data_IF_973738667579
#
_entry.id   IF_973738667579
#
_cell.length_a   1.000
_cell.length_b   1.000
_cell.length_c   1.000
_cell.angle_alpha   90.00
_cell.angle_beta   90.00
_cell.angle_gamma   90.00
#
_symmetry.space_group_name_H-M   'P 1'
#
loop_
_entity.id
_entity.type
_entity.pdbx_description
1 polymer ?
#
# COMPACT_ATOMS: atom_id res chain seq x y z
N UNK A 1 -14.88 10.30 23.84
CA UNK A 1 -15.28 10.06 22.44
C UNK A 1 -14.86 8.33 22.03
N UNK A 2 -15.75 8.14 21.38
CA UNK A 2 -16.07 6.33 20.90
C UNK A 2 -15.11 6.21 19.66
N UNK A 3 -14.76 6.24 19.16
CA UNK A 3 -13.34 4.69 18.42
C UNK A 3 -14.41 4.46 17.55
N UNK A 4 -14.88 4.71 16.12
CA UNK A 4 -15.31 3.62 15.28
C UNK A 4 -14.16 2.52 14.81
N UNK A 5 -14.35 0.97 14.68
CA UNK A 5 -13.63 0.05 14.48
C UNK A 5 -13.71 -0.29 12.80
N UNK A 6 -13.54 -0.70 12.12
CA UNK A 6 -13.82 -1.60 10.44
C UNK A 6 -13.22 -2.53 10.45
N UNK A 7 -13.55 -3.81 9.93
CA UNK A 7 -12.92 -4.89 9.42
C UNK A 7 -12.98 -4.64 8.37
N UNK A 8 -11.58 -4.59 7.50
CA UNK A 8 -12.13 -5.19 6.03
C UNK A 8 -11.30 -5.82 5.25
N UNK A 9 -11.34 -6.34 3.50
CA UNK A 9 -11.11 -7.08 3.36
C UNK A 9 -10.06 -6.12 2.22
N UNK A 10 -8.50 -6.47 2.11
CA UNK A 10 -7.71 -5.61 1.16
C UNK A 10 -7.40 -6.53 0.21
N UNK A 11 -7.37 -5.87 -1.06
CA UNK A 11 -7.51 -4.46 -1.63
C UNK A 11 -9.24 -3.89 -1.66
N UNK A 12 -9.04 -2.61 -0.85
CA UNK A 12 -10.03 -1.95 -0.28
C UNK A 12 -11.12 -1.95 -2.06
N UNK A 13 -12.40 -1.76 -1.85
CA UNK A 13 -12.65 -0.73 -3.44
C UNK A 13 -12.90 0.55 -2.94
N UNK A 14 -13.24 1.73 -3.54
CA UNK A 14 -13.49 2.62 -3.29
C UNK A 14 -14.73 3.08 -3.02
N UNK A 15 -15.65 2.45 -3.23
CA UNK A 15 -16.94 2.01 -2.30
C UNK A 15 -16.44 2.30 -0.39
N UNK A 16 -15.63 1.14 -0.17
CA UNK A 16 -15.00 0.76 1.32
C UNK A 16 -14.39 2.07 1.85
N UNK A 17 -13.18 2.23 0.27
CA UNK A 17 -12.51 3.41 1.05
C UNK A 17 -13.17 4.87 1.90
N UNK A 18 -14.31 5.26 1.26
CA UNK A 18 -15.06 6.35 1.29
C UNK A 18 -16.17 6.17 2.67
N UNK A 19 -15.75 4.92 3.00
CA UNK A 19 -16.95 5.08 4.49
C UNK A 19 -15.70 5.43 5.53
N UNK A 20 -14.56 5.23 5.44
CA UNK A 20 -13.48 5.82 6.40
C UNK A 20 -13.05 7.36 7.09
N UNK A 21 -13.67 7.76 8.15
CA UNK A 21 -13.10 9.17 8.60
C UNK A 21 -12.02 8.94 9.11
N UNK A 22 -11.05 10.02 9.50
CA UNK A 22 -10.23 10.59 9.91
C UNK A 22 -10.00 10.18 11.79
N UNK A 23 -9.59 9.59 12.07
CA UNK A 23 -9.34 8.61 13.11
C UNK A 23 -10.38 7.15 13.39
N UNK A 24 -10.76 6.68 12.76
CA UNK A 24 -11.40 5.51 12.58
C UNK A 24 -10.16 4.49 12.78
N UNK A 25 -10.35 3.23 13.36
CA UNK A 25 -9.60 1.80 13.44
C UNK A 25 -9.71 1.52 12.31
N UNK A 26 -9.09 0.85 11.92
CA UNK A 26 -9.32 -0.70 10.53
C UNK A 26 -8.48 -1.81 10.74
N UNK A 27 -9.27 -2.79 10.87
CA UNK A 27 -8.70 -4.24 11.13
C UNK A 27 -7.87 -4.37 9.56
N UNK A 28 -7.36 -4.93 9.12
CA UNK A 28 -6.54 -4.99 7.83
C UNK A 28 -6.89 -6.74 7.79
N UNK A 29 -7.17 -7.06 7.00
CA UNK A 29 -7.11 -8.65 6.51
C UNK A 29 -7.29 -8.57 4.81
N UNK A 30 -6.46 -9.56 4.15
CA UNK A 30 -6.95 -10.21 2.49
C UNK A 30 -5.00 -9.05 2.20
N UNK A 31 -4.84 -8.68 1.09
CA UNK A 31 -3.75 -8.62 0.61
C UNK A 31 -3.65 -7.07 0.49
N UNK A 32 -2.12 -6.65 0.76
CA UNK A 32 -1.75 -5.55 0.46
C UNK A 32 -0.44 -5.53 -0.24
N UNK A 33 0.46 -4.46 -0.67
CA UNK A 33 1.29 -4.59 -1.44
C UNK A 33 2.49 -3.16 -0.61
N UNK A 34 3.47 -3.57 -0.67
CA UNK A 34 4.26 -2.87 0.69
C UNK A 34 5.66 -2.70 -0.51
N UNK A 35 6.01 -1.47 0.07
CA UNK A 35 7.43 -0.85 -0.30
C UNK A 35 8.08 -0.22 0.67
N UNK A 36 9.34 -0.29 0.46
CA UNK A 36 10.31 0.50 1.30
C UNK A 36 11.25 1.33 0.96
N UNK A 37 11.51 1.49 -0.43
CA UNK A 37 12.53 1.80 -1.35
C UNK A 37 12.82 3.31 -2.05
N UNK A 38 12.91 4.30 -1.89
CA UNK A 38 12.72 5.00 -2.70
C UNK A 38 13.43 4.72 -4.13
N UNK A 39 14.38 3.85 -4.55
CA UNK A 39 14.36 3.67 -5.76
C UNK A 39 13.24 2.80 -6.69
N UNK A 40 12.50 2.15 -5.91
CA UNK A 40 11.09 1.24 -6.56
C UNK A 40 10.35 2.75 -6.44
N UNK A 41 9.85 3.29 -5.79
CA UNK A 41 9.00 4.63 -6.15
C UNK A 41 9.53 5.38 -7.59
N UNK A 42 10.79 5.56 -7.79
CA UNK A 42 10.63 6.19 -9.04
C UNK A 42 11.19 5.23 -9.91
N UNK A 43 11.24 4.19 -10.05
CA UNK A 43 10.19 3.26 -11.31
C UNK A 43 9.41 3.28 -11.21
N UNK A 44 8.32 3.44 -10.21
CA UNK A 44 6.77 3.31 -10.57
C UNK A 44 6.82 4.73 -11.31
N UNK A 45 7.24 5.85 -11.10
CA UNK A 45 7.24 7.16 -12.11
C UNK A 45 7.43 7.14 -13.21
N UNK A 46 8.72 6.00 -13.73
CA UNK A 46 9.19 5.52 -14.86
C UNK A 46 7.85 5.01 -15.39
N UNK A 47 7.04 4.12 -14.73
CA UNK A 47 6.31 3.08 -15.69
C UNK A 47 5.48 3.92 -15.64
N UNK A 48 5.18 4.70 -15.13
CA UNK A 48 3.93 6.54 -15.29
C UNK A 48 4.04 6.68 -16.82
N UNK A 49 5.24 7.07 -16.57
CA UNK A 49 6.07 7.77 -17.80
C UNK A 49 5.72 6.54 -19.36
N UNK A 50 5.71 5.57 -19.21
CA UNK A 50 5.71 4.43 -20.08
C UNK A 50 7.05 3.90 -20.94
N UNK A 51 8.26 4.23 -19.86
CA UNK A 51 9.52 4.21 -20.01
C UNK A 51 9.44 2.37 -19.41
N UNK A 52 8.80 1.16 -18.90
CA UNK A 52 8.65 0.60 -18.68
C UNK A 52 6.94 -0.01 -18.25
N UNK A 53 7.38 -1.48 -18.35
CA UNK A 53 6.05 -1.72 -17.76
C UNK A 53 5.91 -2.17 -16.19
N UNK A 54 4.86 -1.77 -15.63
CA UNK A 54 4.36 -2.34 -14.05
C UNK A 54 4.70 -3.78 -14.13
N UNK A 55 5.38 -3.96 -13.12
CA UNK A 55 5.85 -5.48 -12.71
C UNK A 55 4.67 -6.72 -12.12
N UNK A 56 3.38 -5.10 -11.68
CA UNK A 56 2.36 -5.85 -11.50
C UNK A 56 1.20 -4.91 -11.60
N UNK A 57 -0.41 -5.24 -11.54
CA UNK A 57 -1.06 -4.01 -11.91
C UNK A 57 -1.38 -3.66 -10.38
N UNK A 58 -0.98 -2.24 -10.33
CA UNK A 58 -1.29 -1.50 -9.24
C UNK A 58 -2.58 -0.57 -8.82
N UNK A 59 -3.38 -0.75 -10.37
CA UNK A 59 -4.11 -0.01 -10.56
C UNK A 59 -5.18 0.14 -9.10
N UNK A 60 -5.97 1.20 -8.54
CA UNK A 60 -6.43 0.48 -7.28
C UNK A 60 -5.63 -0.15 -6.17
N UNK A 61 -4.49 -0.37 -5.71
CA UNK A 61 -3.95 -1.21 -4.85
C UNK A 61 -4.09 -0.44 -3.65
N UNK A 62 -3.60 -1.06 -2.58
CA UNK A 62 -3.19 -0.88 -1.53
C UNK A 62 -2.35 -0.87 -1.23
N UNK A 63 -1.51 0.31 -1.22
CA UNK A 63 -0.19 0.27 -0.90
C UNK A 63 0.74 0.78 0.04
N UNK A 64 1.42 0.23 0.80
CA UNK A 64 2.02 0.78 2.14
C UNK A 64 3.65 0.81 1.89
N UNK A 65 4.11 1.75 2.95
CA UNK A 65 5.72 2.27 2.95
C UNK A 65 5.73 1.29 4.56
N UNK A 66 5.95 -0.03 4.18
CA UNK A 66 6.52 -0.55 5.52
C UNK A 66 7.70 -1.44 5.19
N UNK A 67 8.56 -1.84 6.17
CA UNK A 67 9.85 -2.60 6.34
C UNK A 67 9.54 -3.90 6.79
N UNK A 68 9.44 -5.27 5.74
CA UNK A 68 9.01 -6.77 6.88
C UNK A 68 10.12 -7.67 6.99
N UNK A 69 9.85 -8.30 7.46
CA UNK A 69 11.15 -9.77 7.48
C UNK A 69 9.86 -10.53 7.45
N UNK A 70 10.43 -11.77 6.83
CA UNK A 70 10.15 -12.92 6.43
C UNK A 70 10.42 -14.41 6.46
N UNK A 71 10.39 -15.36 6.36
CA UNK A 71 10.91 -16.50 6.28
C UNK A 71 10.03 -17.79 5.48
N UNK A 72 10.57 -18.29 4.14
CA UNK A 72 9.67 -19.28 3.61
C UNK A 72 10.14 -20.43 4.00
N UNK A 73 9.05 -21.06 4.14
CA UNK A 73 9.10 -22.99 4.62
C UNK A 73 8.06 -23.61 3.47
N UNK A 74 8.84 -24.66 2.90
CA UNK A 74 7.93 -25.42 2.28
C UNK A 74 6.73 -24.32 1.14
N UNK A 75 7.56 -23.50 0.71
CA UNK A 75 6.97 -22.31 -0.75
C UNK A 75 5.96 -21.55 -0.18
N UNK A 76 5.95 -21.76 1.31
CA UNK A 76 4.82 -20.66 2.27
C UNK A 76 5.77 -19.49 2.94
N UNK A 77 5.21 -18.02 3.23
CA UNK A 77 5.93 -17.43 3.55
C UNK A 77 5.16 -16.98 4.89
N UNK A 78 6.15 -16.79 6.07
CA UNK A 78 5.29 -16.78 7.03
C UNK A 78 6.10 -15.01 7.38
N UNK A 79 5.00 -14.14 7.81
CA UNK A 79 5.78 -12.64 8.34
C UNK A 79 5.93 -12.76 9.64
N UNK A 80 7.29 -12.75 10.10
CA UNK A 80 7.80 -12.61 11.76
C UNK A 80 7.50 -11.27 12.12
N UNK A 81 7.95 -10.00 11.00
CA UNK A 81 7.20 -8.86 11.46
C UNK A 81 7.10 -7.44 10.63
N UNK A 82 6.31 -6.72 10.52
CA UNK A 82 6.29 -5.62 9.78
C UNK A 82 6.11 -4.36 10.74
N UNK A 83 7.08 -3.45 10.03
CA UNK A 83 7.44 -1.93 10.66
C UNK A 83 7.36 -0.93 9.62
N UNK A 84 6.47 -0.06 10.50
CA UNK A 84 6.58 1.32 9.60
C UNK A 84 8.21 1.68 8.99
N UNK A 85 8.21 2.10 7.78
CA UNK A 85 9.65 3.13 7.69
C UNK A 85 9.11 4.39 7.56
N UNK A 86 10.43 5.48 7.00
CA UNK A 86 10.24 6.74 7.25
C UNK A 86 9.44 7.34 5.53
N UNK A 87 8.29 7.42 5.81
CA UNK A 87 7.21 7.70 4.40
C UNK A 87 7.87 8.88 3.80
N UNK A 88 8.15 9.96 4.72
CA UNK A 88 8.28 11.66 4.28
C UNK A 88 9.26 11.42 3.07
N UNK A 89 10.06 10.65 2.68
CA UNK A 89 11.09 10.54 1.64
C UNK A 89 9.96 10.46 0.28
N UNK A 90 9.14 9.57 -0.03
CA UNK A 90 8.45 9.39 -0.82
C UNK A 90 7.39 10.59 -0.85
N UNK A 91 6.87 11.45 -0.40
CA UNK A 91 5.94 12.63 -0.16
C UNK A 91 6.47 13.36 -1.79
N UNK A 92 7.43 13.41 -2.94
CA UNK A 92 7.54 14.09 -3.98
C UNK A 92 7.05 13.03 -4.89
N UNK A 93 6.51 11.62 -4.64
CA UNK A 93 6.24 10.96 -5.66
C UNK A 93 5.18 10.54 -5.21
N UNK A 94 4.59 10.31 -3.97
CA UNK A 94 2.64 9.91 -3.53
C UNK A 94 1.59 10.58 -4.62
N UNK A 95 1.84 11.72 -3.98
CA UNK A 95 0.76 12.49 -5.35
C UNK A 95 -0.14 12.34 -6.33
N UNK A 96 1.42 12.28 -7.43
CA UNK A 96 1.39 11.42 -8.93
C UNK A 96 0.90 9.89 -8.68
N UNK A 97 1.23 8.88 -8.16
CA UNK A 97 1.16 7.65 -7.77
C UNK A 97 -0.36 7.65 -7.40
N UNK A 98 -0.67 8.19 -6.29
CA UNK A 98 -1.84 7.96 -5.79
C UNK A 98 -3.14 8.54 -7.04
N UNK A 99 -3.24 9.83 -7.34
CA UNK A 99 -3.81 9.78 -8.60
C UNK A 99 -3.80 8.86 -9.68
N UNK A 100 -2.88 8.78 -10.35
CA UNK A 100 -3.25 8.16 -11.72
C UNK A 100 -3.00 6.70 -11.91
N UNK A 101 -2.60 6.02 -10.61
CA UNK A 101 -3.02 4.64 -10.19
C UNK A 101 -4.18 4.31 -9.36
N UNK A 102 -4.82 5.66 -9.05
CA UNK A 102 -6.28 5.54 -8.67
C UNK A 102 -6.45 4.68 -6.82
N UNK A 103 -4.99 4.86 -5.93
CA UNK A 103 -4.98 3.79 -5.07
C UNK A 103 -6.12 4.25 -4.29
N UNK A 104 -6.28 3.00 -3.12
CA UNK A 104 -7.48 2.84 -2.27
C UNK A 104 -7.21 2.92 -1.30
N UNK A 105 -5.68 3.16 -1.01
CA UNK A 105 -5.36 2.97 0.50
C UNK A 105 -3.62 3.41 0.13
N UNK A 106 -2.99 3.78 1.67
CA UNK A 106 -1.80 3.77 1.81
C UNK A 106 -1.27 4.37 2.92
#
# INVERSE_FOLDING_TARGET
MSITTHRMTFPLTAADARTLRAGDQVIIDGEIIITAGLPTHARFLDCLDDKEPFPMDLHGASLFHLGSYSRETDGQFEILYINPTTSTRFNPHMPRLIRELELHAT
#
